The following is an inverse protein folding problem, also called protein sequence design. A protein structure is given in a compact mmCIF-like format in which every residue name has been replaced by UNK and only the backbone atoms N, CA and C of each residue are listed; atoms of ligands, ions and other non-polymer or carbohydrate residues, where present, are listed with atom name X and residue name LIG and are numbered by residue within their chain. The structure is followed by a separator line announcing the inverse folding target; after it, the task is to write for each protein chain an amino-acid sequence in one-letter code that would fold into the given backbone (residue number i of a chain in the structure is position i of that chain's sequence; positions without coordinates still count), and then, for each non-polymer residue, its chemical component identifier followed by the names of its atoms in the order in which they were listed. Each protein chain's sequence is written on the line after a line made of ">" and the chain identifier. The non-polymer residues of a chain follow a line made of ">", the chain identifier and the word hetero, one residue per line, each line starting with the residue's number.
data_IF_395427617296
#
_entry.id   IF_395427617296
#
_cell.length_a   1.000
_cell.length_b   1.000
_cell.length_c   1.000
_cell.angle_alpha   90.00
_cell.angle_beta   90.00
_cell.angle_gamma   90.00
#
_symmetry.space_group_name_H-M   'P 1'
#
loop_
_entity.id
_entity.type
_entity.pdbx_description
1 polymer ?
#
# COMPACT_ATOMS: atom_id res chain seq x y z
N UNK A 1 6.27 13.10 0.97
CA UNK A 1 7.05 14.54 0.54
C UNK A 1 6.53 14.96 -0.58
N UNK A 2 6.45 14.60 -1.93
CA UNK A 2 5.83 15.31 -2.96
C UNK A 2 4.10 15.54 -2.65
N UNK A 3 3.03 14.73 -1.89
CA UNK A 3 1.83 15.30 -1.51
C UNK A 3 2.30 17.05 -0.21
N UNK A 4 3.23 17.06 0.27
CA UNK A 4 3.41 18.69 0.95
C UNK A 4 4.09 19.26 0.22
N UNK A 5 5.04 18.95 -0.91
CA UNK A 5 5.06 19.99 -1.96
C UNK A 5 3.97 20.22 -2.66
N UNK A 6 2.65 19.80 -2.68
CA UNK A 6 1.03 20.05 -3.56
C UNK A 6 0.71 20.87 -2.70
N UNK A 7 0.35 20.53 -1.54
CA UNK A 7 -0.19 21.25 -0.76
C UNK A 7 -0.11 21.98 -0.01
N UNK A 8 1.48 22.89 -0.35
CA UNK A 8 2.26 23.96 0.00
C UNK A 8 2.05 25.16 -0.87
N UNK A 9 1.80 24.68 -2.04
CA UNK A 9 1.24 25.33 -3.16
C UNK A 9 2.16 26.88 -3.56
N UNK A 10 3.67 25.94 -3.45
CA UNK A 10 4.85 27.17 -3.75
C UNK A 10 5.91 26.33 -5.08
N UNK A 11 5.49 25.06 -5.35
CA UNK A 11 6.39 24.56 -6.79
C UNK A 11 5.57 24.27 -7.67
N UNK A 12 5.04 24.71 -8.49
CA UNK A 12 4.81 24.70 -9.72
C UNK A 12 3.02 24.18 -9.30
N UNK A 13 2.08 24.73 -9.25
CA UNK A 13 0.60 24.10 -8.79
C UNK A 13 0.07 23.56 -9.81
N UNK A 14 0.53 23.87 -11.10
CA UNK A 14 -0.29 22.89 -12.09
C UNK A 14 0.28 21.55 -12.34
N UNK A 15 0.90 21.31 -11.60
CA UNK A 15 1.67 19.50 -11.65
C UNK A 15 0.83 18.96 -10.61
N UNK A 16 0.49 17.50 -10.94
CA UNK A 16 -0.70 16.79 -9.84
C UNK A 16 0.57 16.23 -9.42
N UNK A 17 1.92 16.80 -8.45
CA UNK A 17 2.68 15.70 -7.95
C UNK A 17 2.11 14.91 -6.91
N UNK A 18 0.81 15.39 -5.76
CA UNK A 18 0.24 14.91 -4.70
C UNK A 18 -0.40 13.97 -5.53
N UNK A 19 -1.56 13.69 -6.29
CA UNK A 19 -1.88 12.65 -7.09
C UNK A 19 -0.67 11.21 -7.49
N UNK A 20 0.09 11.73 -7.91
CA UNK A 20 1.36 10.89 -8.02
C UNK A 20 1.70 10.02 -6.94
N UNK A 21 2.08 10.99 -5.82
CA UNK A 21 2.32 10.23 -4.64
C UNK A 21 1.53 9.19 -3.95
N UNK A 22 0.43 9.58 -4.13
CA UNK A 22 -0.84 8.71 -4.19
C UNK A 22 -0.96 7.35 -4.97
N UNK A 23 -0.85 7.17 -5.73
CA UNK A 23 -0.34 6.33 -6.90
C UNK A 23 0.92 5.30 -6.75
N UNK A 24 1.98 6.23 -6.45
CA UNK A 24 2.84 5.31 -6.24
C UNK A 24 2.73 4.68 -4.70
N UNK A 25 1.79 5.26 -3.76
CA UNK A 25 1.53 4.93 -2.40
C UNK A 25 0.45 3.20 -3.28
N UNK A 26 -0.12 3.89 -3.59
CA UNK A 26 -1.31 2.22 -3.38
C UNK A 26 -0.54 0.75 -4.50
N UNK A 27 0.21 1.25 -5.51
CA UNK A 27 0.95 0.21 -6.31
C UNK A 27 1.88 -0.23 -5.10
N UNK A 28 2.80 1.07 -4.78
CA UNK A 28 3.70 -0.16 -3.46
C UNK A 28 3.26 -0.94 -2.09
N UNK A 29 1.59 -0.16 -1.89
CA UNK A 29 1.02 -0.98 -0.97
C UNK A 29 0.27 -2.08 -1.21
N UNK A 30 -0.48 -2.41 -2.62
CA UNK A 30 -0.51 -3.38 -3.52
C UNK A 30 0.15 -4.27 -3.41
N UNK A 31 1.39 -3.93 -4.08
CA UNK A 31 2.77 -4.86 -4.75
C UNK A 31 3.37 -5.69 -3.15
N UNK A 32 3.91 -4.87 -2.37
CA UNK A 32 3.99 -5.17 -0.63
C UNK A 32 3.32 -6.32 -0.39
N UNK A 33 2.12 -5.87 -0.30
CA UNK A 33 0.70 -7.06 0.36
C UNK A 33 0.25 -7.64 -0.07
N UNK A 34 0.09 -7.75 -1.72
CA UNK A 34 0.06 -9.38 -2.69
C UNK A 34 1.25 -10.39 -2.39
N UNK A 35 2.41 -9.51 -2.56
CA UNK A 35 3.95 -10.13 -2.14
C UNK A 35 4.06 -11.18 -1.16
N UNK A 36 3.72 -10.76 0.03
CA UNK A 36 3.74 -11.13 0.88
C UNK A 36 3.28 -12.27 1.46
N UNK A 37 1.59 -11.99 0.77
CA UNK A 37 0.34 -12.79 1.34
C UNK A 37 0.32 -14.06 0.30
N UNK A 38 0.98 -13.75 -1.12
CA UNK A 38 1.76 -14.57 -1.62
C UNK A 38 2.47 -16.27 -1.45
N UNK A 39 3.67 -15.24 -0.95
CA UNK A 39 4.72 -16.22 -0.21
C UNK A 39 3.68 -16.81 1.00
N UNK A 40 3.29 -16.53 1.99
CA UNK A 40 2.41 -16.93 3.24
C UNK A 40 1.27 -17.79 2.39
N UNK A 41 0.84 -17.83 1.16
CA UNK A 41 -0.43 -18.75 0.72
C UNK A 41 0.19 -19.75 0.25
N UNK A 42 1.41 -19.57 -0.84
CA UNK A 42 2.11 -20.80 -1.10
C UNK A 42 2.69 -22.00 -0.34
N UNK A 43 3.21 -21.27 1.16
CA UNK A 43 3.50 -22.12 1.93
C UNK A 43 2.51 -22.81 2.88
N UNK A 44 1.22 -22.44 3.22
CA UNK A 44 0.31 -22.99 3.64
C UNK A 44 -0.66 -23.93 2.67
N UNK A 45 -0.12 -23.85 1.17
CA UNK A 45 -0.78 -24.80 0.51
C UNK A 45 0.04 -26.13 0.35
N UNK A 46 1.38 -25.51 0.10
CA UNK A 46 2.15 -26.49 0.53
C UNK A 46 2.11 -27.71 1.77
N UNK A 47 1.36 -26.83 3.09
CA UNK A 47 1.51 -27.79 4.29
C UNK A 47 0.32 -28.36 4.64
N UNK A 48 -1.12 -28.60 3.25
CA UNK A 48 -1.96 -29.05 3.52
C UNK A 48 -2.50 -27.88 4.47
N UNK A 49 -2.48 -27.05 4.63
CA UNK A 49 -2.96 -26.12 5.86
C UNK A 49 -4.69 -26.70 6.00
N UNK A 50 -5.66 -26.50 7.35
CA UNK A 50 -6.91 -26.98 7.72
C UNK A 50 -7.27 -25.27 7.19
N UNK A 51 -8.85 -25.32 7.09
CA UNK A 51 -9.54 -24.03 6.95
C UNK A 51 -9.44 -22.83 8.32
N UNK A 52 -9.23 -23.75 9.12
CA UNK A 52 -9.17 -23.08 10.74
C UNK A 52 -7.40 -22.19 10.79
N UNK A 53 -6.37 -23.04 10.05
CA UNK A 53 -4.86 -22.00 9.86
C UNK A 53 -5.06 -21.00 8.66
N UNK A 54 -5.67 -20.98 7.74
CA UNK A 54 -6.54 -19.91 7.06
C UNK A 54 -7.25 -19.17 7.65
N UNK A 55 -7.98 -19.16 8.53
CA UNK A 55 -8.59 -18.14 9.24
C UNK A 55 -7.99 -17.26 10.25
N UNK A 56 -7.04 -18.07 10.76
CA UNK A 56 -6.11 -17.60 11.30
C UNK A 56 -5.25 -16.90 10.56
N UNK A 57 -4.60 -17.08 9.25
CA UNK A 57 -3.92 -16.59 8.55
C UNK A 57 -4.18 -15.08 8.03
N UNK A 58 -5.77 -15.14 7.78
CA UNK A 58 -6.76 -13.68 7.95
C UNK A 58 -7.03 -12.55 8.67
N UNK A 59 -7.35 -13.61 10.15
CA UNK A 59 -6.82 -12.90 11.35
C UNK A 59 -6.10 -11.64 11.07
N UNK A 60 -4.44 -12.41 11.33
CA UNK A 60 -3.51 -12.17 11.38
C UNK A 60 -3.02 -11.35 10.38
N UNK A 61 -3.79 -11.29 9.24
CA UNK A 61 -2.90 -10.33 8.09
C UNK A 61 -4.01 -8.98 7.96
N UNK A 62 -5.31 -8.95 8.61
CA UNK A 62 -6.60 -7.68 8.99
C UNK A 62 -6.31 -6.76 10.13
N UNK A 63 -5.79 -8.12 11.05
CA UNK A 63 -5.29 -6.76 12.39
C UNK A 63 -4.22 -5.88 12.16
N UNK A 64 -3.02 -6.39 11.61
CA UNK A 64 -2.01 -5.80 11.30
C UNK A 64 -2.22 -4.91 10.37
N UNK A 65 -3.12 -4.51 9.66
CA UNK A 65 -3.39 -3.91 9.24
C UNK A 65 -4.15 -2.40 9.28
N UNK A 66 -5.56 -2.83 10.28
CA UNK A 66 -5.78 -2.30 11.61
C UNK A 66 -5.05 -1.44 11.94
N UNK A 67 -4.28 -1.99 13.00
CA UNK A 67 -3.66 -1.26 13.98
C UNK A 67 -2.11 -0.61 13.03
N UNK A 68 -1.75 -0.68 11.62
CA UNK A 68 -0.98 -0.03 11.02
C UNK A 68 -1.66 1.45 10.79
N UNK A 69 -2.90 1.44 10.11
CA UNK A 69 -3.87 2.62 9.70
C UNK A 69 -4.20 3.22 10.81
N UNK A 70 -5.66 2.74 11.40
CA UNK A 70 -6.49 2.90 12.13
C UNK A 70 -6.42 4.09 13.25
N UNK A 71 -5.42 3.51 14.19
CA UNK A 71 -4.91 3.85 15.37
C UNK A 71 -4.38 5.70 15.10
N UNK A 72 -3.80 5.80 14.50
CA UNK A 72 -3.67 7.50 13.97
C UNK A 72 -4.67 8.30 13.71
N UNK A 73 -5.00 7.46 12.53
CA UNK A 73 -6.44 8.31 11.76
C UNK A 73 -7.17 8.49 12.97
N UNK A 74 -7.86 7.92 13.90
CA UNK A 74 -8.77 7.80 14.68
C UNK A 74 -8.29 9.27 15.87
N UNK A 75 -7.56 8.77 16.10
CA UNK A 75 -6.94 10.05 17.22
C UNK A 75 -6.97 11.64 16.37
N UNK A 76 -6.58 11.35 15.03
CA UNK A 76 -6.66 12.60 14.06
C UNK A 76 -8.39 13.43 13.73
N UNK A 77 -8.77 12.16 13.39
CA UNK A 77 -10.06 12.53 13.58
C UNK A 77 -11.19 13.16 14.90
N UNK A 78 -10.75 12.39 15.92
CA UNK A 78 -10.78 13.01 16.93
C UNK A 78 -10.64 14.29 17.47
N UNK A 79 -9.29 14.46 17.17
CA UNK A 79 -8.23 15.87 17.54
C UNK A 79 -9.34 17.08 16.51
N UNK A 80 -9.69 16.74 15.10
CA UNK A 80 -10.41 17.49 14.08
C UNK A 80 -11.92 18.01 14.45
N UNK A 81 -12.38 16.83 15.52
CA UNK A 81 -14.09 16.96 15.72
C UNK A 81 -13.74 17.98 16.66
N UNK A 82 -12.69 18.18 17.87
CA UNK A 82 -12.53 19.07 18.81
C UNK A 82 -12.24 20.52 18.43
N UNK A 83 -11.58 20.31 17.25
CA UNK A 83 -11.09 21.92 16.65
C UNK A 83 -12.11 22.74 16.34
N UNK A 84 -12.17 24.44 16.33
CA UNK A 84 -13.11 25.13 15.76
C UNK A 84 -13.13 25.03 14.75
N UNK A 85 -14.35 25.76 14.21
CA UNK A 85 -14.47 25.33 12.72
C UNK A 85 -13.71 25.91 11.96
N UNK A 86 -13.15 27.33 12.42
CA UNK A 86 -12.08 27.93 11.37
C UNK A 86 -10.85 26.96 11.01
N UNK A 87 -10.43 26.15 12.35
CA UNK A 87 -9.18 25.12 12.06
C UNK A 87 -9.48 24.37 11.37
N UNK A 88 -11.02 23.08 11.21
CA UNK A 88 -11.42 22.37 10.71
C UNK A 88 -11.56 22.64 9.22
N UNK A 89 -12.17 24.15 8.64
CA UNK A 89 -11.85 24.31 7.31
C UNK A 89 -10.57 25.07 7.03
N UNK A 90 -9.74 25.36 7.72
CA UNK A 90 -8.43 25.79 7.02
C UNK A 90 -7.57 24.63 7.09
N UNK A 91 -7.47 23.23 8.18
CA UNK A 91 -6.98 22.13 7.67
C UNK A 91 -7.07 21.31 6.98
N UNK A 92 -8.43 20.78 6.91
CA UNK A 92 -8.83 19.47 6.43
C UNK A 92 -10.79 20.41 5.46
N UNK A 93 -10.42 21.44 4.70
CA UNK A 93 -11.67 21.80 4.16
C UNK A 93 -12.70 21.14 4.39
N UNK A 94 -13.34 21.64 5.69
CA UNK A 94 -15.00 21.07 6.01
C UNK A 94 -15.54 22.35 5.59
N UNK A 95 -16.52 21.68 4.80
CA UNK A 95 -17.14 22.79 3.63
C UNK A 95 -18.51 24.03 4.59
N UNK A 96 -18.60 23.10 5.79
CA UNK A 96 -20.02 23.59 6.42
C UNK A 96 -19.71 23.03 8.46
N UNK A 97 -20.06 24.29 8.90
CA UNK A 97 -20.08 24.77 10.18
C UNK A 97 -20.69 23.41 11.13
N UNK A 98 -19.94 23.44 12.05
CA UNK A 98 -20.91 22.34 12.57
C UNK A 98 -21.56 21.24 12.82
N UNK A 99 -20.03 20.78 11.41
CA UNK A 99 -20.94 19.36 10.50
C UNK A 99 -19.66 18.29 10.20
N UNK A 100 -18.97 18.10 11.54
CA UNK A 100 -18.09 17.08 11.57
C UNK A 100 -18.45 15.93 12.43
N UNK A 101 -19.23 15.23 12.28
CA UNK A 101 -19.77 14.32 12.61
C UNK A 101 -18.97 13.24 12.97
N UNK A 102 -18.71 12.56 14.11
CA UNK A 102 -17.34 12.29 14.64
C UNK A 102 -17.65 10.39 14.26
N UNK A 103 -18.60 9.84 14.46
CA UNK A 103 -19.07 8.06 13.91
C UNK A 103 -18.87 8.19 12.62
N UNK A 104 -19.35 9.18 11.43
CA UNK A 104 -19.74 8.93 10.32
C UNK A 104 -18.05 9.29 9.59
N UNK A 105 -17.10 10.09 10.26
CA UNK A 105 -15.47 10.24 10.10
C UNK A 105 -14.90 9.10 9.92
N UNK A 106 -15.15 8.43 11.61
CA UNK A 106 -14.89 7.12 11.81
C UNK A 106 -15.02 5.85 11.08
N UNK A 107 -16.65 5.54 10.25
CA UNK A 107 -16.65 4.79 9.68
C UNK A 107 -16.30 4.94 7.94
N UNK A 108 -15.85 6.33 7.80
CA UNK A 108 -15.23 6.91 6.31
C UNK A 108 -16.94 6.82 5.36
N UNK A 109 -17.51 7.72 5.89
CA UNK A 109 -18.73 8.00 4.88
C UNK A 109 -18.00 8.69 3.99
N UNK A 110 -18.85 8.63 2.77
CA UNK A 110 -18.43 9.39 1.38
C UNK A 110 -18.02 10.76 1.57
N UNK A 111 -19.41 11.20 2.24
CA UNK A 111 -19.20 13.20 2.43
C UNK A 111 -18.33 13.70 3.32
N UNK A 112 -18.16 12.60 4.23
CA UNK A 112 -16.75 12.50 5.46
C UNK A 112 -15.63 12.57 5.31
N UNK A 113 -15.22 11.85 4.25
CA UNK A 113 -13.49 11.43 3.85
C UNK A 113 -13.00 13.30 3.47
N UNK A 114 -12.65 13.80 4.86
CA UNK A 114 -11.99 15.13 3.96
C UNK A 114 -10.66 15.17 4.28
N UNK A 115 -10.83 16.12 3.04
CA UNK A 115 -9.11 16.31 2.84
C UNK A 115 -8.30 14.81 2.26
N UNK A 116 -7.25 14.53 2.83
CA UNK A 116 -6.47 13.45 3.20
C UNK A 116 -6.84 12.00 3.08
N UNK A 117 -8.40 11.96 4.19
CA UNK A 117 -8.72 10.51 4.39
C UNK A 117 -9.43 10.03 3.50
N UNK A 118 -9.80 10.56 1.88
CA UNK A 118 -10.21 9.75 0.92
C UNK A 118 -9.77 8.42 0.40
N UNK A 119 -8.26 8.79 0.64
CA UNK A 119 -7.30 7.51 0.08
C UNK A 119 -7.44 6.57 1.34
N UNK A 120 -7.62 6.72 2.54
CA UNK A 120 -7.59 5.49 3.33
C UNK A 120 -9.19 4.32 3.27
N UNK A 121 -10.34 4.67 2.78
CA UNK A 121 -11.12 3.90 2.36
C UNK A 121 -11.30 3.10 1.51
N UNK A 122 -10.07 3.28 0.21
CA UNK A 122 -9.96 2.66 -0.99
C UNK A 122 -8.52 1.91 -0.74
N UNK A 123 -7.76 2.25 0.20
CA UNK A 123 -6.57 1.52 0.73
C UNK A 123 -7.33 0.48 1.54
N UNK A 124 -8.12 0.18 2.23
CA UNK A 124 -8.85 -0.90 2.98
C UNK A 124 -10.08 -1.76 2.58
N UNK A 125 -10.57 -1.11 1.52
CA UNK A 125 -10.98 -1.85 0.69
C UNK A 125 -10.65 -2.74 -0.28
N UNK A 126 -9.09 -2.22 -0.78
CA UNK A 126 -8.60 -3.13 -1.41
C UNK A 126 -7.89 -4.08 -0.78
N UNK A 127 -7.22 -4.18 0.61
CA UNK A 127 -6.99 -4.97 1.88
C UNK A 127 -7.96 -6.58 1.32
N UNK A 128 -9.26 -6.46 1.23
CA UNK A 128 -10.36 -7.38 1.32
C UNK A 128 -9.95 -7.82 -0.14
N UNK A 129 -9.53 -7.59 -1.20
CA UNK A 129 -9.44 -7.82 -2.86
C UNK A 129 -8.19 -8.54 -2.89
N UNK A 130 -7.11 -8.11 -1.96
CA UNK A 130 -5.73 -9.49 -2.33
C UNK A 130 -5.90 -10.74 -1.88
N UNK A 131 -6.52 -11.45 -0.87
CA UNK A 131 -6.93 -12.48 -0.52
C UNK A 131 -7.80 -13.45 -1.50
N UNK A 132 -8.28 -12.91 -2.19
CA UNK A 132 -8.87 -13.37 -3.21
C UNK A 132 -8.14 -13.11 -4.41
N UNK A 133 -7.97 -12.48 -4.92
CA UNK A 133 -6.63 -11.87 -5.82
C UNK A 133 -5.36 -13.31 -5.76
N UNK A 134 -5.05 -13.07 -4.90
CA UNK A 134 -4.09 -14.27 -4.37
C UNK A 134 -4.23 -15.26 -4.32
N UNK A 135 -5.52 -15.99 -4.13
CA UNK A 135 -5.87 -17.19 -4.14
C UNK A 135 -6.27 -17.65 -5.94
N UNK A 136 -7.18 -16.87 -6.68
CA UNK A 136 -7.36 -17.12 -8.15
C UNK A 136 -6.35 -17.25 -8.51
N UNK A 137 -4.68 -16.42 -8.46
CA UNK A 137 -3.78 -16.84 -9.30
C UNK A 137 -3.13 -18.14 -8.91
N UNK A 138 -3.31 -18.20 -7.72
CA UNK A 138 -2.46 -19.59 -7.28
C UNK A 138 -3.35 -20.90 -7.73
N UNK A 139 -4.54 -20.51 -7.57
CA UNK A 139 -5.45 -21.71 -8.42
C UNK A 139 -5.21 -21.93 -10.01
N UNK A 140 -5.20 -20.72 -10.65
CA UNK A 140 -4.73 -20.76 -12.02
C UNK A 140 -3.31 -21.73 -12.44
N UNK A 141 -2.49 -21.73 -11.54
CA UNK A 141 -1.06 -22.73 -11.45
C UNK A 141 -0.05 -22.01 -12.64
N UNK A 142 -0.55 -22.65 -13.95
CA UNK A 142 0.79 -22.58 -15.48
C UNK A 142 -0.23 -21.54 -15.93
N UNK A 143 -1.40 -21.47 -16.04
CA UNK A 143 -2.81 -21.02 -16.90
C UNK A 143 -2.43 -19.26 -16.39
N UNK A 144 -1.57 -18.90 -15.15
CA UNK A 144 -1.46 -17.74 -14.66
C UNK A 144 -1.63 -16.50 -15.89
N UNK A 145 -0.75 -16.51 -16.89
CA UNK A 145 -0.70 -15.60 -17.63
C UNK A 145 -1.84 -15.21 -18.73
N UNK A 146 -2.87 -16.30 -18.49
CA UNK A 146 -4.27 -16.03 -19.35
C UNK A 146 -5.18 -15.26 -18.83
N UNK A 147 -5.14 -15.05 -17.19
CA UNK A 147 -5.82 -14.19 -16.81
C UNK A 147 -4.64 -12.77 -16.60
N UNK A 148 -3.76 -12.46 -16.39
CA UNK A 148 -2.44 -11.59 -16.53
C UNK A 148 -2.47 -11.08 -17.72
N UNK A 149 -2.69 -11.93 -18.90
CA UNK A 149 -2.32 -10.77 -19.67
C UNK A 149 -3.63 -9.84 -20.23
N UNK A 150 -5.23 -10.33 -20.44
CA UNK A 150 -6.20 -9.59 -20.30
C UNK A 150 -6.20 -8.37 -19.15
N UNK A 151 -6.19 -8.33 -17.92
CA UNK A 151 -6.00 -7.71 -16.92
C UNK A 151 -5.02 -6.63 -17.17
N UNK A 152 -3.88 -7.04 -17.63
CA UNK A 152 -2.82 -5.64 -17.38
C UNK A 152 -3.33 -5.07 -18.98
N UNK A 153 -4.24 -5.56 -20.19
CA UNK A 153 -4.05 -5.12 -21.13
C UNK A 153 -5.56 -3.96 -20.24
N UNK A 154 -6.51 -4.37 -19.97
CA UNK A 154 -7.73 -3.61 -18.84
C UNK A 154 -6.73 -2.49 -17.96
N UNK A 155 -5.65 -2.66 -17.65
CA UNK A 155 -5.43 -1.65 -16.67
C UNK A 155 -4.72 -0.50 -17.53
N UNK A 156 -3.98 -1.10 -18.47
CA UNK A 156 -3.68 0.19 -19.47
C UNK A 156 -5.01 0.97 -20.20
N UNK A 157 -5.67 0.14 -20.78
CA UNK A 157 -6.90 0.90 -21.11
C UNK A 157 -7.62 2.26 -20.29
N UNK A 158 -7.77 1.52 -18.88
CA UNK A 158 -9.00 2.19 -18.30
C UNK A 158 -7.73 3.32 -17.14
N UNK A 159 -6.47 3.07 -17.51
CA UNK A 159 -4.99 3.97 -16.93
C UNK A 159 -5.33 4.81 -17.85
N UNK A 160 -5.57 5.18 -19.36
CA UNK A 160 -5.43 6.05 -20.28
C UNK A 160 -6.73 6.74 -20.77
N UNK A 161 -8.32 6.05 -20.23
CA UNK A 161 -9.53 6.46 -20.97
C UNK A 161 -10.47 6.66 -19.82
N UNK A 162 -9.98 6.60 -17.94
CA UNK A 162 -10.74 7.02 -17.43
C UNK A 162 -10.15 8.23 -16.16
N UNK A 163 -10.65 9.42 -16.82
CA UNK A 163 -10.48 10.13 -15.81
C UNK A 163 -10.71 10.27 -14.61
N UNK A 164 -9.66 10.25 -13.50
CA UNK A 164 -9.25 10.11 -11.88
C UNK A 164 -8.99 11.46 -11.06
N UNK A 165 -9.67 11.47 -10.26
CA UNK A 165 -10.28 13.10 -9.41
C UNK A 165 -10.10 12.11 -7.81
N UNK A 166 -9.29 13.14 -7.04
CA UNK A 166 -9.70 12.90 -5.49
C UNK A 166 -11.11 12.93 -4.86
N UNK A 167 -11.14 12.34 -3.93
CA UNK A 167 -12.66 12.03 -3.00
C UNK A 167 -13.81 10.82 -4.29
N UNK A 168 -12.76 10.20 -5.02
CA UNK A 168 -13.67 9.39 -6.11
C UNK A 168 -13.80 7.96 -6.00
N UNK A 169 -14.59 6.85 -6.01
CA UNK A 169 -14.66 5.53 -5.26
C UNK A 169 -13.78 4.65 -5.81
N UNK A 170 -13.36 3.58 -5.68
CA UNK A 170 -12.33 2.58 -5.52
C UNK A 170 -12.31 1.97 -7.01
N UNK A 171 -13.53 2.26 -7.29
CA UNK A 171 -13.96 1.70 -8.82
C UNK A 171 -12.71 2.28 -9.83
N UNK A 172 -12.65 3.95 -9.59
CA UNK A 172 -12.00 4.90 -10.78
C UNK A 172 -10.60 4.43 -10.81
N UNK A 173 -9.95 4.14 -9.28
CA UNK A 173 -8.48 3.64 -8.72
C UNK A 173 -7.83 2.20 -8.76
N UNK A 174 -9.27 1.09 -9.03
CA UNK A 174 -8.79 0.14 -8.71
C UNK A 174 -7.72 -0.76 -9.79
N UNK A 175 -7.52 -0.21 -11.28
CA UNK A 175 -6.60 -0.22 -11.94
C UNK A 175 -5.24 -0.13 -11.75
N UNK A 176 -4.91 1.06 -10.93
CA UNK A 176 -3.72 1.06 -10.00
C UNK A 176 -3.09 0.01 -9.43
N UNK A 177 -4.64 -0.17 -8.12
CA UNK A 177 -3.79 -1.11 -6.92
C UNK A 177 -3.64 -2.53 -7.83
N UNK A 178 -4.27 -2.77 -8.82
CA UNK A 178 -4.88 -4.65 -9.26
C UNK A 178 -2.94 -4.41 -10.15
N UNK A 179 -2.44 -3.23 -10.53
CA UNK A 179 -1.55 -3.22 -10.87
C UNK A 179 -0.07 -3.44 -10.25
N UNK A 180 0.19 -3.18 -9.35
CA UNK A 180 0.87 -3.32 -8.16
C UNK A 180 0.59 -4.85 -7.68
N UNK A 181 -0.47 -5.41 -7.42
CA UNK A 181 -0.31 -6.79 -7.32
C UNK A 181 -0.14 -7.81 -8.17
N UNK A 182 -0.71 -7.50 -9.82
CA UNK A 182 0.11 -7.80 -10.85
C UNK A 182 1.67 -7.65 -11.25
N UNK A 183 2.18 -6.67 -10.82
CA UNK A 183 3.61 -6.55 -10.69
C UNK A 183 4.04 -7.44 -9.55
N UNK A 184 3.63 -7.59 -8.31
CA UNK A 184 4.16 -8.61 -7.46
C UNK A 184 3.54 -9.97 -7.62
N UNK A 185 2.43 -10.47 -8.45
CA UNK A 185 2.48 -12.05 -9.16
C UNK A 185 4.09 -12.30 -9.87
N UNK A 186 3.91 -10.97 -11.34
CA UNK A 186 5.27 -11.23 -12.49
C UNK A 186 6.52 -11.45 -11.31
N UNK A 187 6.97 -10.22 -10.20
CA UNK A 187 8.31 -10.35 -9.53
C UNK A 187 8.47 -12.14 -9.01
N UNK A 188 7.03 -12.62 -8.26
CA UNK A 188 7.25 -13.77 -8.03
C UNK A 188 7.64 -15.07 -8.95
N UNK A 189 6.55 -15.03 -9.72
CA UNK A 189 6.94 -16.38 -10.76
C UNK A 189 8.43 -15.97 -11.70
N UNK A 190 8.41 -14.56 -11.37
CA UNK A 190 10.17 -14.73 -11.98
C UNK A 190 10.82 -15.16 -11.28
N UNK A 191 11.04 -14.50 -10.30
CA UNK A 191 11.90 -15.17 -9.11
C UNK A 191 12.19 -16.61 -8.57
N UNK A 192 11.24 -17.58 -8.89
CA UNK A 192 10.53 -18.67 -9.05
C UNK A 192 11.36 -19.36 -10.09
N UNK A 193 11.11 -18.69 -11.02
CA UNK A 193 12.02 -19.49 -12.22
C UNK A 193 13.09 -19.01 -12.19
N UNK A 194 13.67 -17.79 -12.32
CA UNK A 194 15.19 -17.66 -11.76
C UNK A 194 15.78 -18.60 -10.61
N UNK A 195 15.46 -18.84 -9.70
CA UNK A 195 15.66 -20.12 -8.87
C UNK A 195 15.66 -21.28 -9.18
N UNK A 196 14.74 -21.76 -10.35
CA UNK A 196 14.56 -23.21 -10.86
C UNK A 196 15.57 -23.21 -11.97
N UNK A 197 15.97 -22.53 -12.89
CA UNK A 197 16.70 -22.72 -13.90
C UNK A 197 18.21 -22.53 -13.60
N UNK A 198 18.77 -21.78 -12.39
CA UNK A 198 19.27 -21.38 -12.17
C UNK A 198 20.09 -20.33 -12.71
N UNK A 199 19.32 -19.56 -13.44
CA UNK A 199 19.66 -18.28 -14.56
C UNK A 199 20.42 -17.48 -13.37
N UNK A 200 21.72 -17.37 -14.21
CA UNK A 200 22.72 -16.08 -13.81
C UNK A 200 22.61 -15.14 -14.93
N UNK A 201 22.55 -13.86 -14.46
CA UNK A 201 22.53 -12.72 -15.56
C UNK A 201 23.70 -12.14 -16.23
N UNK A 202 24.05 -12.70 -17.08
CA UNK A 202 24.96 -12.20 -18.07
C UNK A 202 25.25 -10.70 -18.33
N UNK A 203 26.06 -10.00 -18.89
CA UNK A 203 26.48 -8.34 -18.68
C UNK A 203 25.39 -7.82 -19.47
N UNK A 204 25.31 -8.38 -21.11
CA UNK A 204 24.12 -7.93 -21.88
C UNK A 204 23.08 -8.05 -21.44
N UNK A 205 22.06 -9.32 -20.67
CA UNK A 205 21.07 -8.67 -19.62
C UNK A 205 20.72 -7.93 -18.48
N UNK A 206 21.78 -8.00 -17.85
CA UNK A 206 22.02 -6.29 -17.22
C UNK A 206 22.14 -4.96 -18.12
N UNK A 207 23.07 -4.77 -18.98
CA UNK A 207 23.09 -4.02 -19.65
C UNK A 207 21.84 -3.21 -20.53
N UNK A 208 20.86 -4.52 -21.14
CA UNK A 208 19.60 -4.24 -21.53
C UNK A 208 18.01 -3.78 -20.74
N UNK A 209 18.59 -4.50 -19.25
CA UNK A 209 17.33 -4.49 -18.06
C UNK A 209 17.73 -2.65 -17.73
N UNK A 210 19.00 -2.66 -17.36
CA UNK A 210 19.39 -1.48 -17.25
C UNK A 210 19.04 -0.19 -18.60
N UNK A 211 19.21 0.11 -19.60
CA UNK A 211 18.44 0.64 -20.63
C UNK A 211 17.27 0.76 -20.53
N UNK A 212 16.24 -0.34 -19.99
CA UNK A 212 14.79 -0.48 -19.99
C UNK A 212 14.45 0.44 -19.15
N UNK A 213 15.25 0.38 -17.30
CA UNK A 213 14.88 1.10 -16.32
C UNK A 213 15.26 2.31 -16.57
N UNK A 214 16.42 2.93 -17.15
CA UNK A 214 16.13 4.08 -17.73
C UNK A 214 15.64 5.12 -18.51
N UNK A 215 15.30 4.38 -19.48
CA UNK A 215 13.88 4.53 -20.42
C UNK A 215 12.92 4.64 -19.63
N UNK A 216 12.25 3.86 -18.82
CA UNK A 216 11.01 3.81 -17.79
C UNK A 216 11.11 4.82 -16.72
N UNK A 217 12.21 5.11 -16.57
CA UNK A 217 12.24 6.94 -15.36
C UNK A 217 12.50 7.96 -16.16
N UNK A 218 12.75 8.12 -17.20
CA UNK A 218 13.03 8.80 -18.42
C UNK A 218 11.26 9.75 -18.45
N UNK A 219 10.64 8.41 -18.94
CA UNK A 219 9.55 8.28 -19.75
C UNK A 219 8.30 8.90 -18.52
N UNK A 220 8.11 8.10 -17.24
CA UNK A 220 8.20 8.36 -15.98
C UNK A 220 7.85 9.93 -15.80
N UNK A 221 9.18 10.43 -15.25
CA UNK A 221 10.05 12.18 -14.88
C UNK A 221 8.82 12.63 -16.34
N UNK A 222 9.28 12.51 -17.69
CA UNK A 222 8.70 13.17 -19.06
C UNK A 222 6.54 13.20 -18.65
N UNK A 223 6.10 12.04 -17.89
CA UNK A 223 4.82 12.18 -17.65
C UNK A 223 4.33 13.08 -16.55
N UNK A 224 5.14 12.90 -15.27
CA UNK A 224 5.34 14.22 -14.60
C UNK A 224 5.28 15.57 -14.23
N UNK A 225 6.58 15.60 -15.39
CA UNK A 225 6.75 17.05 -15.73
C UNK A 225 6.05 17.68 -16.64
N UNK A 226 4.97 17.20 -17.32
CA UNK A 226 4.51 17.45 -18.48
C UNK A 226 4.88 17.49 -20.24
N UNK A 227 5.85 16.55 -19.68
CA UNK A 227 6.46 16.58 -21.54
C UNK A 227 8.12 16.92 -21.17
N UNK A 228 8.69 16.84 -20.13
CA UNK A 228 10.21 17.25 -19.68
C UNK A 228 11.17 16.43 -21.02
N UNK A 229 11.21 15.80 -21.71
CA UNK A 229 11.96 15.16 -22.62
C UNK A 229 11.32 15.33 -24.07
N UNK A 230 9.77 15.21 -23.61
CA UNK A 230 9.46 15.63 -25.62
C UNK A 230 9.07 17.12 -25.50
N UNK A 231 9.22 18.00 -24.84
CA UNK A 231 9.40 19.21 -24.95
C UNK A 231 10.45 19.65 -26.11
N UNK A 232 11.44 19.38 -25.89
CA UNK A 232 12.81 19.72 -25.99
C UNK A 232 13.39 18.64 -27.39
N UNK A 233 12.44 17.28 -27.67
CA UNK A 233 13.05 16.68 -28.76
C UNK A 233 12.10 16.40 -30.09
N UNK A 234 10.40 16.57 -29.71
CA UNK A 234 9.24 16.09 -30.20
C UNK A 234 7.79 17.11 -29.41
N UNK A 235 7.36 17.82 -30.18
CA UNK A 235 5.89 17.86 -29.44
C UNK A 235 5.67 16.51 -28.86
N UNK A 236 4.61 16.75 -27.42
CA UNK A 236 3.99 15.67 -26.63
C UNK A 236 3.35 14.66 -27.48
N UNK A 237 3.06 13.54 -27.41
CA UNK A 237 2.05 12.79 -28.36
C UNK A 237 0.78 12.91 -27.53
N UNK A 238 1.29 12.69 -26.44
CA UNK A 238 -0.10 12.04 -25.25
C UNK A 238 -0.26 13.96 -24.85
N UNK A 239 -2.13 14.26 -25.15
CA UNK A 239 -2.76 15.43 -24.84
C UNK A 239 -2.25 15.18 -23.38
N UNK A 240 -2.17 16.76 -22.62
CA UNK A 240 -2.29 16.79 -20.90
C UNK A 240 -3.07 16.36 -20.79
N UNK A 241 -3.19 15.25 -19.45
CA UNK A 241 -4.26 14.85 -18.67
C UNK A 241 -5.21 15.83 -17.91
N UNK A 242 -6.58 15.51 -18.16
CA UNK A 242 -7.49 16.18 -17.53
C UNK A 242 -7.82 16.17 -16.24
N UNK A 243 -7.15 15.37 -15.94
CA UNK A 243 -7.09 14.46 -14.48
C UNK A 243 -5.42 14.10 -13.64
N UNK A 244 -5.39 13.15 -12.85
CA UNK A 244 -3.99 12.48 -12.65
C UNK A 244 -3.86 11.64 -13.86
N UNK A 245 -2.58 11.87 -13.61
CA UNK A 245 -1.80 10.95 -14.72
C UNK A 245 -1.12 9.88 -14.39
N UNK A 246 -1.28 9.41 -15.30
CA UNK A 246 -1.24 7.47 -15.61
C UNK A 246 0.10 7.39 -15.50
N UNK A 247 1.18 7.33 -14.23
CA UNK A 247 2.27 7.00 -14.01
C UNK A 247 2.47 5.24 -13.90
N UNK A 248 1.61 4.51 -13.41
CA UNK A 248 1.32 3.11 -12.90
C UNK A 248 2.11 2.51 -13.63
N UNK A 249 2.46 1.83 -14.75
CA UNK A 249 3.04 1.00 -15.52
C UNK A 249 4.48 1.35 -15.17
N UNK A 250 4.68 2.34 -15.57
CA UNK A 250 6.11 2.91 -15.27
C UNK A 250 6.78 2.38 -13.89
N UNK A 251 6.31 2.72 -13.04
CA UNK A 251 6.45 2.78 -11.52
C UNK A 251 6.35 1.24 -10.84
N UNK A 252 5.56 0.69 -11.43
CA UNK A 252 5.30 -1.28 -11.07
C UNK A 252 6.33 -1.91 -11.71
N UNK A 253 7.00 -1.01 -13.05
CA UNK A 253 8.10 -1.76 -13.87
C UNK A 253 9.13 -1.65 -13.00
N UNK A 254 9.80 -0.47 -12.66
CA UNK A 254 10.61 0.15 -12.20
C UNK A 254 10.46 -0.69 -10.86
N UNK A 255 9.83 -0.99 -9.92
CA UNK A 255 9.81 -1.65 -8.87
C UNK A 255 10.50 -3.27 -9.30
N UNK A 256 9.46 -3.84 -9.77
CA UNK A 256 9.93 -5.13 -10.37
C UNK A 256 11.10 -5.34 -10.89
N UNK A 257 12.03 -4.71 -11.83
CA UNK A 257 13.70 -4.35 -11.87
C UNK A 257 14.49 -4.34 -11.00
N UNK A 258 13.98 -3.38 -10.05
CA UNK A 258 14.58 -3.15 -8.80
C UNK A 258 15.06 -4.23 -8.20
N UNK A 259 13.73 -4.93 -7.46
CA UNK A 259 13.95 -5.95 -6.35
C UNK A 259 14.83 -7.17 -7.29
N UNK A 260 14.88 -7.16 -8.85
CA UNK A 260 15.30 -8.74 -9.45
C UNK A 260 16.57 -8.11 -9.46
N UNK A 261 16.91 -7.08 -9.80
CA UNK A 261 18.43 -6.52 -9.83
C UNK A 261 18.43 -5.03 -9.09
N UNK A 262 19.09 -4.80 -8.11
CA UNK A 262 19.28 -4.01 -7.31
C UNK A 262 20.13 -2.90 -7.94
N UNK A 263 19.76 -1.59 -8.20
CA UNK A 263 20.33 -0.75 -9.15
C UNK A 263 20.70 0.43 -7.97
N UNK A 264 21.86 1.57 -8.71
CA UNK A 264 22.35 2.76 -8.05
C UNK A 264 20.43 3.65 -7.11
N UNK A 265 19.42 3.49 -8.04
CA UNK A 265 18.66 4.22 -7.56
C UNK A 265 18.03 3.06 -6.22
N UNK A 266 18.14 1.92 -6.65
CA UNK A 266 17.56 0.86 -5.24
C UNK A 266 18.33 1.78 -4.03
N UNK A 267 19.93 1.58 -4.04
CA UNK A 267 20.99 2.84 -2.84
C UNK A 267 20.75 3.51 -2.82
N UNK A 268 19.92 4.56 -3.50
CA UNK A 268 19.59 5.52 -3.64
C UNK A 268 18.69 5.49 -2.07
N UNK A 269 17.21 4.79 -2.94
CA UNK A 269 16.14 4.54 -1.66
C UNK A 269 16.07 4.27 -0.55
N UNK A 270 17.54 3.00 -0.48
CA UNK A 270 17.78 2.12 0.67
C UNK A 270 18.86 3.04 1.51
N UNK A 271 18.74 4.51 1.03
CA UNK A 271 19.70 5.34 2.57
C UNK A 271 18.82 5.19 3.58
N UNK A 272 19.51 5.51 4.77
CA UNK A 272 18.91 5.48 6.12
C UNK A 272 17.74 6.48 6.54
N UNK A 273 18.39 7.70 5.97
CA UNK A 273 17.29 8.71 6.17
C UNK A 273 15.92 8.63 5.37
N UNK A 274 16.13 7.94 3.63
CA UNK A 274 14.97 7.50 3.06
C UNK A 274 13.82 6.51 3.55
N UNK A 275 14.98 5.08 4.17
CA UNK A 275 14.43 4.08 4.85
C UNK A 275 13.67 4.98 6.18
N UNK A 276 14.21 5.93 6.86
CA UNK A 276 13.33 6.15 8.27
C UNK A 276 11.92 7.11 7.79
N UNK A 277 11.85 8.05 6.68
CA UNK A 277 10.96 8.35 5.54
C UNK A 277 9.71 8.18 5.69
N UNK A 278 10.57 6.38 5.01
CA UNK A 278 9.43 5.67 5.22
C UNK A 278 8.43 4.96 6.10
N UNK A 279 9.10 5.08 7.16
CA UNK A 279 8.61 4.23 8.46
C UNK A 279 7.57 5.10 8.82
N UNK A 280 8.00 6.50 8.62
CA UNK A 280 7.10 7.52 9.23
C UNK A 280 6.17 8.33 8.27
N UNK A 281 6.07 7.54 6.98
CA UNK A 281 5.51 8.06 5.81
C UNK A 281 4.01 8.59 6.05
N UNK A 282 3.52 7.66 6.71
CA UNK A 282 1.87 7.73 6.90
C UNK A 282 1.23 8.82 8.32
N UNK A 283 2.30 9.01 9.05
CA UNK A 283 2.32 10.30 9.76
C UNK A 283 2.64 11.43 8.94
N UNK A 284 3.53 11.67 8.03
CA UNK A 284 3.64 12.54 7.53
C UNK A 284 2.63 12.97 6.82
N UNK A 285 1.82 11.77 6.01
CA UNK A 285 0.76 12.05 4.85
C UNK A 285 -0.53 12.21 5.37
N UNK A 286 -0.75 12.41 6.67
CA UNK A 286 -1.84 12.33 7.77
C UNK A 286 -1.86 14.01 7.81
N UNK A 287 -0.64 14.00 9.13
CA UNK A 287 -0.45 15.49 9.68
C UNK A 287 0.10 16.31 9.05
N UNK A 288 0.42 16.52 7.55
CA UNK A 288 0.99 17.56 7.28
C UNK A 288 0.16 19.00 7.08
N UNK A 289 -1.09 18.54 6.84
CA UNK A 289 -1.57 19.91 6.39
C UNK A 289 -2.11 20.72 7.95
N UNK A 290 -1.55 20.07 9.35
CA UNK A 290 -1.69 21.01 10.25
C UNK A 290 -0.41 21.85 10.70
N UNK A 291 0.62 21.47 9.71
CA UNK A 291 2.05 22.64 9.79
C UNK A 291 1.94 23.53 8.53
N UNK A 292 1.75 22.71 7.45
CA UNK A 292 1.64 23.52 6.49
C UNK A 292 1.03 24.86 6.42
N UNK A 293 -0.47 24.69 6.55
CA UNK A 293 -1.41 25.71 6.86
C UNK A 293 -1.37 26.70 8.19
N UNK A 294 -0.72 26.04 8.73
CA UNK A 294 -0.46 26.91 10.26
C UNK A 294 -0.11 28.51 9.85
N UNK A 295 -0.96 29.11 10.15
CA UNK A 295 -0.95 30.78 10.20
C UNK A 295 0.90 31.27 10.52
N UNK A 296 1.37 30.98 11.30
CA UNK A 296 2.36 31.41 11.70
C UNK A 296 3.44 30.99 10.82
N UNK A 297 3.26 30.21 10.38
CA UNK A 297 3.93 29.16 9.26
C UNK A 297 4.04 29.52 7.84
N UNK A 298 2.73 29.35 7.71
CA UNK A 298 2.44 29.60 6.01
C UNK A 298 2.47 31.47 5.66
N UNK A 299 2.44 32.19 6.91
CA UNK A 299 2.48 33.62 6.60
C UNK A 299 4.03 34.05 6.68
N UNK A 300 4.94 33.56 7.18
CA UNK A 300 6.34 33.98 6.73
C UNK A 300 7.06 34.71 5.89
N UNK A 301 7.07 35.53 5.86
CA UNK A 301 7.58 35.93 4.23
C UNK A 301 8.36 35.67 3.83
N UNK A 302 9.85 35.25 4.40
CA UNK A 302 10.89 34.76 4.09
C UNK A 302 10.40 33.27 3.29
N UNK A 303 10.63 32.90 2.02
CA UNK A 303 11.08 31.35 1.32
C UNK A 303 11.31 30.28 2.04
N UNK A 304 13.06 30.76 2.47
CA UNK A 304 13.71 29.24 3.12
C UNK A 304 13.43 29.29 4.25
N UNK A 305 13.30 30.40 4.98
CA UNK A 305 12.48 30.25 6.80
C UNK A 305 10.99 29.42 6.59
N UNK A 306 10.06 29.66 5.44
CA UNK A 306 9.25 28.89 5.45
C UNK A 306 8.99 27.29 4.84
N UNK A 307 9.98 27.05 4.35
CA UNK A 307 10.53 26.16 3.65
C UNK A 307 11.05 24.95 4.31
N UNK A 308 12.00 25.54 5.14
CA UNK A 308 12.55 24.86 6.32
C UNK A 308 11.83 24.32 7.79
N UNK A 309 11.28 25.32 7.97
CA UNK A 309 10.22 25.48 9.37
C UNK A 309 9.34 24.15 8.47
N UNK A 310 8.30 25.12 7.63
CA UNK A 310 7.53 23.24 7.26
C UNK A 310 8.40 21.79 7.15
N UNK A 311 9.35 21.45 6.60
CA UNK A 311 10.33 20.52 6.45
C UNK A 311 10.42 20.01 7.49
N UNK A 312 11.28 20.70 8.42
CA UNK A 312 11.34 20.18 9.96
C UNK A 312 10.21 19.78 10.72
N UNK A 313 9.05 21.28 11.07
CA UNK A 313 7.91 21.04 11.84
C UNK A 313 7.12 19.62 11.25
N UNK A 314 7.19 19.46 9.89
CA UNK A 314 6.39 18.42 9.72
C UNK A 314 6.98 17.09 10.16
N UNK A 315 8.31 16.49 9.75
CA UNK A 315 9.33 15.34 10.03
C UNK A 315 9.09 15.49 11.43
N UNK A 316 9.42 16.78 12.50
CA UNK A 316 9.16 16.04 13.95
C UNK A 316 8.00 15.98 14.49
N UNK A 317 6.92 16.62 13.92
CA UNK A 317 5.32 16.20 14.30
C UNK A 317 5.12 14.87 13.64
N UNK A 318 5.08 14.68 12.98
CA UNK A 318 5.45 12.85 11.98
C UNK A 318 6.22 11.92 13.09
N UNK A 319 7.68 12.54 13.30
CA UNK A 319 8.20 11.59 14.57
C UNK A 319 7.84 11.00 15.74
N UNK A 320 7.40 12.42 16.45
CA UNK A 320 7.00 12.56 17.90
C UNK A 320 5.48 11.65 17.62
N UNK A 321 4.07 11.77 16.51
CA UNK A 321 3.23 10.87 16.40
C UNK A 321 3.46 9.34 16.19
N UNK A 322 4.72 8.86 14.96
CA UNK A 322 4.94 7.92 14.99
C UNK A 322 5.31 7.27 16.38
N UNK A 323 6.29 7.79 16.92
CA UNK A 323 6.88 7.13 18.33
C UNK A 323 5.23 7.02 19.63
N UNK A 324 4.38 8.01 19.20
CA UNK A 324 3.54 7.84 20.14
C UNK A 324 2.07 6.92 20.27
N UNK A 325 2.03 6.85 18.78
CA UNK A 325 0.53 6.21 18.54
C UNK A 325 0.76 5.15 17.65
N UNK A 326 1.52 5.08 16.38
CA UNK A 326 1.83 4.03 15.51
C UNK A 326 2.40 2.64 15.70
N UNK A 327 3.92 3.19 16.53
CA UNK A 327 4.88 2.65 17.14
C UNK A 327 3.90 1.61 18.08
N UNK A 328 3.42 1.83 19.25
CA UNK A 328 2.67 1.11 20.20
C UNK A 328 1.97 0.29 19.10
N UNK A 329 0.92 0.78 18.46
CA UNK A 329 0.16 0.22 17.82
C UNK A 329 0.50 -0.96 17.26
N UNK A 330 1.80 -0.66 16.25
CA UNK A 330 2.67 -2.01 15.88
C UNK A 330 3.16 -3.01 16.75
N UNK A 331 3.73 -2.86 17.35
CA UNK A 331 3.93 -3.50 18.71
C UNK A 331 2.57 -4.55 19.18
N UNK A 332 1.67 -4.07 19.72
CA UNK A 332 0.00 -4.25 19.99
C UNK A 332 -0.38 -5.68 18.82
N UNK A 333 0.33 -5.27 17.22
CA UNK A 333 -0.75 -6.20 16.53
C UNK A 333 0.34 -7.08 16.24
N UNK A 334 1.74 -6.97 17.14
CA UNK A 334 2.85 -8.22 17.20
C UNK A 334 2.67 -8.99 18.23
N UNK A 335 2.17 -8.55 19.23
CA UNK A 335 1.54 -9.40 20.35
C UNK A 335 0.51 -10.07 20.41
N UNK A 336 -0.59 -9.70 19.17
CA UNK A 336 -2.13 -10.21 19.05
C UNK A 336 -1.59 -11.58 17.78
N UNK A 337 -0.60 -10.97 17.08
CA UNK A 337 -0.16 -11.85 16.14
C UNK A 337 0.66 -13.45 16.73
N UNK A 338 1.12 -13.38 18.19
CA UNK A 338 1.78 -14.11 18.60
C UNK A 338 0.76 -15.27 19.37
N UNK A 339 -0.30 -14.18 19.80
CA UNK A 339 -1.40 -14.98 20.59
C UNK A 339 -2.30 -15.95 19.52
N UNK A 340 -2.42 -15.36 18.43
CA UNK A 340 -3.22 -16.00 17.29
C UNK A 340 -2.74 -17.38 17.03
N UNK A 341 -1.19 -17.20 16.67
CA UNK A 341 -0.33 -18.20 16.72
C UNK A 341 -0.45 -19.64 17.87
N UNK A 342 -0.46 -19.17 19.33
CA UNK A 342 -0.33 -19.73 20.35
C UNK A 342 -1.53 -20.90 19.91
N UNK A 343 -3.19 -19.99 19.81
CA UNK A 343 -4.20 -20.02 19.93
C UNK A 343 -4.36 -21.31 18.62
N UNK A 344 -3.92 -21.42 17.20
CA UNK A 344 -3.72 -22.08 16.80
C UNK A 344 -3.31 -23.74 17.40
N UNK A 345 -2.10 -23.50 17.39
CA UNK A 345 -1.41 -24.56 17.93
C UNK A 345 -1.99 -25.45 18.88
N UNK A 346 -2.44 -24.92 20.11
CA UNK A 346 -3.73 -25.38 20.77
C UNK A 346 -4.92 -26.14 20.12
N UNK A 347 -5.51 -25.58 19.31
CA UNK A 347 -6.51 -25.92 18.49
C UNK A 347 -6.34 -27.27 17.65
N UNK A 348 -4.92 -27.22 17.31
CA UNK A 348 -4.24 -28.70 16.35
C UNK A 348 -4.14 -29.83 17.16
N UNK A 349 -3.12 -29.50 18.22
CA UNK A 349 -3.24 -30.40 19.36
C UNK A 349 -4.87 -31.14 20.00
N UNK A 350 -5.67 -30.32 20.26
CA UNK A 350 -6.83 -30.85 21.04
C UNK A 350 -7.59 -32.39 19.93
N UNK A 351 -7.42 -31.63 18.59
CA UNK A 351 -8.45 -32.09 18.01
C UNK A 351 -7.27 -33.88 17.47
N UNK A 352 -5.99 -33.90 17.94
CA UNK A 352 -5.18 -34.80 18.09
C UNK A 352 -5.22 -35.70 19.29
N UNK A 353 -5.35 -35.05 19.98
CA UNK A 353 -6.00 -35.65 21.51
C UNK A 353 -7.23 -36.69 21.56
N UNK A 354 -8.31 -35.88 20.81
CA UNK A 354 -9.76 -36.16 20.27
C UNK A 354 -9.72 -37.86 19.34
N UNK A 355 -8.99 -37.21 18.05
CA UNK A 355 -9.03 -38.28 17.54
C UNK A 355 -7.70 -39.39 18.01
N UNK A 356 -7.26 -39.56 18.58
CA UNK A 356 -6.40 -40.30 19.05
C UNK A 356 -7.21 -41.25 20.24
N UNK A 357 -7.62 -40.45 21.11
CA UNK A 357 -8.92 -41.23 22.22
C UNK A 357 -9.88 -41.87 21.84
N UNK A 358 -10.46 -41.60 20.44
CA UNK A 358 -11.60 -42.30 19.51
C UNK A 358 -11.26 -43.40 19.02
N UNK A 359 -9.77 -43.39 18.88
CA UNK A 359 -9.10 -44.88 18.17
C UNK A 359 -8.98 -45.29 19.32
N UNK A 360 -8.66 -45.34 20.44
CA UNK A 360 -8.19 -45.95 21.87
C UNK A 360 -10.06 -46.86 22.13
N UNK A 361 -10.87 -45.86 22.45
CA UNK A 361 -12.18 -46.30 22.85
C UNK A 361 -12.89 -47.21 21.43
N UNK A 362 -12.22 -46.91 20.36
CA UNK A 362 -13.19 -48.38 19.42
C UNK A 362 -12.24 -49.35 19.56
N UNK A 363 -11.02 -49.20 19.93
CA UNK A 363 -10.24 -50.45 20.17
C UNK A 363 -10.62 -51.58 21.41
N UNK A 364 -10.97 -50.44 22.48
CA UNK A 364 -11.41 -51.08 24.05
C UNK A 364 -12.97 -52.06 23.22
N UNK A 365 -13.71 -51.14 22.29
CA UNK A 365 -15.08 -51.78 22.44
C UNK A 365 -14.71 -53.07 21.20
N UNK A 366 -14.17 -53.11 20.36
CA UNK A 366 -13.78 -53.94 19.51
C UNK A 366 -13.11 -54.96 20.45
N UNK A 367 -12.20 -55.16 21.59
CA UNK A 367 -11.46 -56.42 22.32
C UNK A 367 -12.72 -56.83 23.47
N UNK A 368 -13.87 -55.84 23.55
CA UNK A 368 -14.85 -56.47 24.92
C UNK A 368 -15.64 -57.16 23.66
N UNK A 369 -15.98 -56.86 22.45
CA UNK A 369 -16.82 -58.14 21.54
C UNK A 369 -16.37 -59.72 21.35
N UNK A 370 -15.31 -59.48 21.27
CA UNK A 370 -14.22 -60.56 21.19
C UNK A 370 -14.13 -61.53 22.75
N UNK A 371 -14.17 -61.30 23.44
CA UNK A 371 -14.26 -61.46 24.34
C UNK A 371 -15.76 -62.21 25.34
N UNK A 372 -16.49 -62.21 24.49
CA UNK A 372 -17.89 -62.88 24.93
C UNK A 372 -18.34 -63.71 23.45
#
# INVERSE_FOLDING_TARGET
>A
MLVVVQHSHEFVPSLHLGSVAVDVFFILSSFLLTWLFMKKSMTLLAQGASVRTWVFALLDYFQKRFFRVYPLFAVTAVVLHFLSFENQHRYFIVRKPNQVPLYETLTFEYEHRYHVFWTLPLEIEYYFIIPVFVLVVLRLRRYWWVGAVPLFVWIVHEGWTLVRNSHTPLSLHLHTFMLGSLAAVVFVKIDLWIRKTEFKFRLWHTVLLRAVEFLLIALMLSVLFRGLLFDWVMANPAPPPEGFPFISVYVASIIVIEILQPSFVSAMLEWSVLRFWGKISFSIYLLHTFVIKYPAISHQPNYFNRFFARLFLVIALATASYYAIEYPSQLMAQRISRFLAAQEKKGSGSLGKFACMEKINRRMQSTTVEAK
#
